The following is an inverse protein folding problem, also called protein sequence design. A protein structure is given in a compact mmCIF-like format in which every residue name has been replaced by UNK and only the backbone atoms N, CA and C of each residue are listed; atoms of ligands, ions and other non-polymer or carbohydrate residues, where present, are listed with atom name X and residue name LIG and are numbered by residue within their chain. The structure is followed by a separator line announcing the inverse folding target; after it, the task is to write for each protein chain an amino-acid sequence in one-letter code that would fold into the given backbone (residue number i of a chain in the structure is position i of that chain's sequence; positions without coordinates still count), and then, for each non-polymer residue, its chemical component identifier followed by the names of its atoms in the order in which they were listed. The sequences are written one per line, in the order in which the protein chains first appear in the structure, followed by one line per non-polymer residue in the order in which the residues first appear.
data_IF_543069493818
#
_entry.id   IF_543069493818
#
_cell.length_a   1.000
_cell.length_b   1.000
_cell.length_c   1.000
_cell.angle_alpha   90.00
_cell.angle_beta   90.00
_cell.angle_gamma   90.00
#
_symmetry.space_group_name_H-M   'P 1'
#
loop_
_entity.id
_entity.type
_entity.pdbx_description
1 polymer ?
#
# COMPACT_ATOMS: atom_id res chain seq x y z
N UNK A 1 -11.69 -6.56 23.38
CA UNK A 1 -12.34 -6.74 22.33
C UNK A 1 -12.14 -5.75 21.34
N UNK A 2 -11.79 -6.20 19.84
CA UNK A 2 -11.39 -4.61 19.13
C UNK A 2 -12.10 -3.79 18.82
N UNK A 3 -11.66 -2.44 18.70
CA UNK A 3 -12.61 -1.12 18.02
C UNK A 3 -13.21 -0.98 17.40
N UNK A 4 -14.55 -0.70 17.27
CA UNK A 4 -15.34 -0.82 16.35
C UNK A 4 -14.68 0.92 15.21
N UNK A 5 -14.89 0.49 14.28
CA UNK A 5 -14.49 1.86 13.33
C UNK A 5 -14.71 3.59 13.74
N UNK A 6 -16.05 3.47 14.59
CA UNK A 6 -16.35 4.60 15.24
C UNK A 6 -15.58 4.74 16.40
N UNK A 7 -15.12 3.85 17.37
CA UNK A 7 -14.10 4.02 18.48
C UNK A 7 -12.76 4.59 17.90
N UNK A 8 -12.27 3.71 16.50
CA UNK A 8 -11.21 4.19 16.11
C UNK A 8 -10.85 5.46 15.61
N UNK A 9 -12.02 6.26 14.85
CA UNK A 9 -12.55 7.52 14.23
C UNK A 9 -11.77 8.30 15.30
N UNK A 10 -13.02 8.37 16.54
CA UNK A 10 -12.78 9.05 17.63
C UNK A 10 -11.12 8.76 18.76
N UNK A 11 -10.57 7.69 18.69
CA UNK A 11 -9.66 8.02 18.89
C UNK A 11 -8.51 9.08 18.27
N UNK A 12 -8.38 8.68 17.21
CA UNK A 12 -7.58 9.32 16.33
C UNK A 12 -8.26 10.88 16.27
N UNK A 13 -9.23 11.31 16.22
CA UNK A 13 -9.78 12.61 16.41
C UNK A 13 -9.27 13.34 17.62
N UNK A 14 -9.10 12.69 18.43
CA UNK A 14 -8.58 13.42 19.74
C UNK A 14 -6.82 13.34 19.91
N UNK A 15 -6.65 12.79 19.20
CA UNK A 15 -4.86 12.46 18.47
C UNK A 15 -4.23 13.70 17.52
N UNK A 16 -5.57 13.91 16.64
CA UNK A 16 -5.24 14.62 15.09
C UNK A 16 -4.12 15.78 15.32
N UNK A 17 -4.18 16.89 16.16
CA UNK A 17 -3.67 18.03 16.51
C UNK A 17 -1.78 17.61 17.27
N UNK A 18 -1.78 16.45 17.07
CA UNK A 18 -0.29 15.87 17.79
C UNK A 18 0.40 14.91 17.14
N UNK A 19 -0.49 14.29 16.24
CA UNK A 19 -0.26 12.94 15.55
C UNK A 19 0.95 12.85 15.08
N UNK A 20 1.73 13.89 14.37
CA UNK A 20 2.80 13.95 13.87
C UNK A 20 4.16 14.00 14.82
N UNK A 21 3.97 14.83 15.84
CA UNK A 21 4.90 15.12 16.69
C UNK A 21 5.04 13.64 17.88
N UNK A 22 3.87 12.80 17.86
CA UNK A 22 3.68 11.62 18.22
C UNK A 22 4.47 10.49 17.13
N UNK A 23 3.93 10.69 16.38
CA UNK A 23 4.49 9.41 15.60
C UNK A 23 5.78 9.50 14.43
N UNK A 24 6.37 10.29 15.06
CA UNK A 24 8.54 10.44 14.43
C UNK A 24 9.08 9.46 14.29
N UNK A 25 8.92 8.22 14.21
CA UNK A 25 10.05 6.81 14.68
C UNK A 25 10.18 7.15 13.31
N UNK A 26 12.16 6.64 13.66
CA UNK A 26 12.75 6.35 12.46
C UNK A 26 12.00 5.02 11.94
N UNK A 27 11.65 4.06 11.80
CA UNK A 27 10.60 2.93 11.28
C UNK A 27 9.59 3.78 10.59
N UNK A 28 8.90 4.48 11.31
CA UNK A 28 7.37 5.24 10.56
C UNK A 28 8.26 6.29 9.33
N UNK A 29 9.09 6.88 9.54
CA UNK A 29 9.54 7.89 8.22
C UNK A 29 10.26 6.92 7.15
N UNK A 30 11.34 5.93 7.69
CA UNK A 30 11.69 5.07 6.74
C UNK A 30 10.50 4.27 6.36
N UNK A 31 9.81 3.83 6.35
CA UNK A 31 8.28 3.07 6.17
C UNK A 31 7.85 4.41 4.77
N UNK A 32 7.43 5.55 5.83
CA UNK A 32 6.58 6.13 4.45
C UNK A 32 7.71 6.65 3.49
N UNK A 33 9.23 7.23 3.54
CA UNK A 33 9.86 7.28 2.54
C UNK A 33 9.67 5.64 1.74
N UNK A 34 9.60 4.90 1.63
CA UNK A 34 9.38 3.50 1.13
C UNK A 34 8.11 3.73 0.05
N UNK A 35 7.23 3.59 0.81
CA UNK A 35 5.72 4.05 0.09
C UNK A 35 5.97 4.95 -0.98
N UNK A 36 6.17 6.24 -0.41
CA UNK A 36 6.28 7.55 -1.59
C UNK A 36 7.77 6.63 -2.75
N UNK A 37 8.34 6.11 -2.49
CA UNK A 37 9.35 5.61 -3.73
C UNK A 37 8.92 4.44 -4.56
N UNK A 38 8.05 3.61 -3.91
CA UNK A 38 7.70 2.35 -4.69
C UNK A 38 6.48 2.76 -5.42
N UNK A 39 5.27 3.81 -4.78
CA UNK A 39 4.16 4.11 -5.31
C UNK A 39 4.98 5.14 -6.65
N UNK A 40 5.65 5.91 -6.69
CA UNK A 40 6.15 6.38 -8.15
C UNK A 40 4.91 6.58 -9.09
N UNK A 41 3.90 7.10 -8.69
CA UNK A 41 2.94 7.83 -9.72
C UNK A 41 3.85 9.31 -10.85
N UNK A 42 2.66 8.48 -12.03
CA UNK A 42 2.93 9.40 -13.28
C UNK A 42 2.08 10.78 -12.79
N UNK A 43 2.25 12.15 -13.76
CA UNK A 43 1.53 12.94 -13.68
C UNK A 43 -0.08 12.50 -14.47
N UNK A 44 -0.34 11.58 -15.06
CA UNK A 44 -1.62 10.96 -15.44
C UNK A 44 -2.25 10.09 -14.32
N UNK A 45 -1.45 9.66 -13.41
CA UNK A 45 -1.75 8.73 -12.49
C UNK A 45 -2.87 9.34 -11.18
N UNK A 46 -4.22 8.55 -11.17
CA UNK A 46 -4.98 8.56 -10.09
C UNK A 46 -4.65 7.79 -8.73
N UNK A 47 -3.93 8.84 -7.41
CA UNK A 47 -3.95 7.80 -6.25
C UNK A 47 -5.00 8.09 -5.48
N UNK A 48 -5.01 6.71 -4.79
CA UNK A 48 -5.78 6.09 -3.77
C UNK A 48 -5.25 6.24 -2.46
N UNK A 49 -5.28 6.64 -0.74
CA UNK A 49 -4.25 6.67 -0.01
C UNK A 49 -5.35 6.87 0.99
N UNK A 50 -5.37 5.29 1.78
CA UNK A 50 -6.14 4.94 2.17
C UNK A 50 -5.82 4.55 3.97
N UNK A 51 -6.15 4.83 5.00
CA UNK A 51 -5.70 5.70 6.05
C UNK A 51 -4.60 6.67 5.90
N UNK A 52 -5.18 7.86 5.07
CA UNK A 52 -4.59 8.98 4.81
C UNK A 52 -3.79 9.33 6.19
N UNK A 53 -4.47 9.64 7.37
CA UNK A 53 -4.65 10.37 8.20
C UNK A 53 -4.18 12.17 8.40
N UNK A 54 -3.13 12.54 8.50
CA UNK A 54 -2.54 13.97 8.55
C UNK A 54 -2.08 14.24 7.24
N UNK A 55 -1.92 13.73 6.16
CA UNK A 55 -1.78 13.55 4.66
C UNK A 55 -0.64 13.22 4.62
N UNK A 56 0.32 12.92 5.29
CA UNK A 56 1.33 12.23 5.13
C UNK A 56 2.57 11.92 3.86
N UNK A 57 1.52 10.60 3.43
CA UNK A 57 1.82 10.04 2.46
C UNK A 57 1.68 11.18 1.25
N UNK A 58 -0.39 11.29 1.04
CA UNK A 58 -0.96 12.06 0.36
C UNK A 58 -0.45 13.25 -0.32
N UNK A 59 0.34 13.79 0.62
CA UNK A 59 0.82 15.07 0.37
C UNK A 59 2.21 15.00 -0.12
N UNK A 60 3.21 14.21 0.35
CA UNK A 60 4.25 14.02 -0.84
C UNK A 60 4.60 13.33 -2.17
N UNK A 61 2.99 12.77 -2.47
CA UNK A 61 2.78 12.25 -3.67
C UNK A 61 2.15 13.02 -4.71
N UNK A 62 1.60 13.96 -4.16
CA UNK A 62 0.58 14.84 -4.65
C UNK A 62 1.08 15.95 -6.24
N UNK A 63 2.61 16.47 -5.19
CA UNK A 63 3.41 16.84 -6.70
C UNK A 63 3.14 16.08 -7.96
N UNK A 64 3.82 14.76 -8.01
CA UNK A 64 3.89 13.68 -9.08
C UNK A 64 2.76 12.97 -9.59
N UNK A 65 1.46 13.30 -9.15
CA UNK A 65 -0.05 12.46 -9.75
C UNK A 65 -0.58 13.69 -10.05
N UNK A 66 -1.87 13.05 -11.15
CA UNK A 66 -2.65 13.88 -11.91
C UNK A 66 -3.72 14.48 -10.23
N UNK A 67 -3.78 13.08 -9.37
CA UNK A 67 -5.32 13.84 -8.57
C UNK A 67 -4.79 12.58 -7.40
N UNK A 68 -4.69 12.80 -5.94
CA UNK A 68 -5.23 12.01 -5.11
C UNK A 68 -5.73 12.29 -4.28
N UNK A 69 -6.60 11.07 -3.83
CA UNK A 69 -7.49 10.79 -2.90
C UNK A 69 -7.44 10.65 -1.81
N UNK A 70 -7.42 11.08 -0.62
CA UNK A 70 -6.92 10.57 0.71
C UNK A 70 -8.48 10.00 1.55
N UNK A 71 -8.44 8.88 1.93
CA UNK A 71 -9.61 8.26 2.75
C UNK A 71 -9.01 7.77 4.46
N UNK A 72 -9.75 8.39 5.15
CA UNK A 72 -9.87 8.38 6.79
C UNK A 72 -10.64 8.07 7.09
N UNK A 73 -10.83 7.21 8.96
CA UNK A 73 -12.18 7.66 9.34
C UNK A 73 -12.25 8.41 10.32
N UNK A 74 -11.28 9.12 10.25
CA UNK A 74 -10.87 10.70 11.25
C UNK A 74 -11.56 11.80 10.20
N UNK A 75 -12.45 12.41 10.57
CA UNK A 75 -12.73 13.82 10.14
C UNK A 75 -11.32 14.78 10.98
N UNK A 76 -10.69 14.86 11.97
CA UNK A 76 -9.58 15.51 12.96
C UNK A 76 -8.65 15.61 12.03
N UNK A 77 -8.24 13.91 11.59
CA UNK A 77 -6.95 13.54 10.62
C UNK A 77 -7.02 14.75 9.55
N UNK A 78 -7.92 14.14 8.68
CA UNK A 78 -8.17 15.13 7.60
C UNK A 78 -7.95 17.10 7.77
N UNK A 79 -8.60 17.36 8.44
CA UNK A 79 -8.31 18.48 8.96
C UNK A 79 -7.28 19.08 8.93
N UNK A 80 -6.47 18.70 9.69
CA UNK A 80 -4.93 18.46 9.53
C UNK A 80 -4.06 18.85 8.30
N UNK A 81 -4.56 16.91 7.25
CA UNK A 81 -4.29 17.53 6.05
C UNK A 81 -4.04 18.31 5.13
N UNK A 82 -5.86 18.90 5.45
CA UNK A 82 -5.88 20.07 4.31
C UNK A 82 -5.19 21.28 5.06
N UNK A 83 -5.09 21.76 6.15
CA UNK A 83 -4.20 23.09 6.75
C UNK A 83 -2.73 22.39 6.27
N UNK A 84 -2.26 21.51 6.09
CA UNK A 84 -0.84 21.53 5.37
C UNK A 84 -1.03 21.56 4.04
N UNK A 85 -1.57 20.90 3.38
CA UNK A 85 -2.16 21.09 1.41
C UNK A 85 -2.40 22.49 1.35
N UNK A 86 -3.21 23.41 2.01
CA UNK A 86 -3.27 24.80 2.10
C UNK A 86 -1.78 25.62 2.18
N UNK A 87 -1.61 25.37 3.36
CA UNK A 87 0.21 25.71 3.94
C UNK A 87 0.93 25.81 2.56
N UNK A 88 1.29 24.41 2.00
CA UNK A 88 1.72 24.28 0.54
C UNK A 88 1.58 24.68 -0.60
N UNK A 89 0.36 24.48 -0.43
CA UNK A 89 -0.50 24.86 -1.54
C UNK A 89 -0.58 23.75 -2.84
N UNK A 90 -1.11 22.90 -1.99
CA UNK A 90 -1.86 21.85 -3.24
C UNK A 90 -3.09 21.82 -2.73
N UNK A 91 -3.61 21.92 -4.55
CA UNK A 91 -4.97 21.77 -4.69
C UNK A 91 -5.67 20.36 -5.42
N UNK A 92 -4.55 19.38 -5.45
CA UNK A 92 -4.73 18.24 -6.31
C UNK A 92 -5.07 16.89 -5.43
N UNK A 93 -5.52 17.82 -4.34
CA UNK A 93 -5.70 16.76 -3.16
C UNK A 93 -7.22 16.89 -2.69
N UNK A 94 -7.95 15.52 -2.55
CA UNK A 94 -9.21 15.11 -2.36
C UNK A 94 -9.40 14.22 -1.00
N UNK A 95 -9.74 15.26 0.18
CA UNK A 95 -10.16 14.12 1.33
C UNK A 95 -11.70 13.86 1.47
N UNK A 96 -12.12 12.86 2.03
CA UNK A 96 -13.36 12.11 2.29
C UNK A 96 -12.99 11.05 3.33
N UNK A 97 -14.41 10.87 3.56
CA UNK A 97 -14.58 9.81 4.45
C UNK A 97 -14.64 8.08 3.87
N UNK A 98 -13.43 7.42 4.04
CA UNK A 98 -13.48 6.02 3.53
C UNK A 98 -13.14 4.89 4.95
N UNK A 99 -13.10 3.56 4.57
CA UNK A 99 -12.35 3.16 5.01
C UNK A 99 -11.87 1.80 4.10
N UNK A 100 -10.96 0.92 4.54
CA UNK A 100 -10.53 -0.23 3.63
C UNK A 100 -11.01 -1.05 2.91
N UNK A 101 -12.50 -1.06 3.09
CA UNK A 101 -13.74 -2.20 2.77
C UNK A 101 -15.04 -1.18 1.50
N UNK A 102 -14.75 -0.05 2.31
CA UNK A 102 -15.78 1.17 1.78
C UNK A 102 -14.77 2.58 1.55
N UNK A 103 -13.91 2.59 0.53
CA UNK A 103 -13.59 3.58 0.44
C UNK A 103 -13.97 4.67 -0.72
N UNK A 104 -15.11 4.74 -0.87
CA UNK A 104 -16.05 5.72 -1.25
C UNK A 104 -15.36 6.51 -2.18
N UNK A 105 -14.29 5.83 -3.32
CA UNK A 105 -14.31 6.21 -4.71
C UNK A 105 -15.28 5.78 -5.95
N UNK A 106 -15.33 6.80 -6.79
CA UNK A 106 -16.50 6.46 -8.25
C UNK A 106 -15.16 6.46 -9.55
N UNK A 107 -14.07 7.44 -9.14
CA UNK A 107 -12.69 7.39 -9.89
C UNK A 107 -12.16 6.44 -10.27
N UNK A 108 -11.37 6.05 -11.70
CA UNK A 108 -10.19 4.73 -11.98
C UNK A 108 -9.15 5.20 -11.02
N UNK A 109 -8.73 4.46 -10.60
CA UNK A 109 -7.82 4.28 -9.45
C UNK A 109 -6.41 3.64 -10.28
N UNK A 110 -5.34 4.02 -10.03
CA UNK A 110 -4.19 4.10 -10.65
C UNK A 110 -3.10 2.83 -9.79
N UNK A 111 -2.68 4.08 -8.76
CA UNK A 111 -1.93 4.02 -7.48
C UNK A 111 -2.83 3.77 -6.09
N UNK A 112 -2.70 2.41 -5.46
CA UNK A 112 -3.54 2.55 -4.02
C UNK A 112 -2.06 2.52 -3.31
N UNK A 113 -2.47 2.93 -1.82
CA UNK A 113 -0.90 3.39 -0.87
C UNK A 113 -2.05 3.35 0.15
N UNK A 114 -1.32 2.92 1.38
CA UNK A 114 -1.45 2.86 3.03
C UNK A 114 -0.06 2.69 3.35
N UNK A 115 -0.09 3.50 4.76
CA UNK A 115 0.84 3.67 5.37
C UNK A 115 0.27 3.51 6.69
N UNK A 116 1.11 2.59 7.92
CA UNK A 116 0.84 1.95 8.98
C UNK A 116 -1.03 2.32 9.62
N UNK A 117 -1.81 1.80 8.81
CA UNK A 117 -3.19 1.92 9.37
C UNK A 117 -3.96 0.38 8.83
N UNK A 118 -3.36 -0.82 8.49
CA UNK A 118 -4.22 -1.59 7.91
C UNK A 118 -3.94 -2.75 9.61
N UNK A 119 -2.65 -2.64 9.66
CA UNK A 119 -2.77 -3.42 11.18
C UNK A 119 -3.81 -3.07 11.97
N UNK A 120 -4.43 -2.53 12.09
CA UNK A 120 -5.91 -2.21 12.85
C UNK A 120 -6.90 -3.16 12.70
N UNK A 121 -6.97 -3.69 11.68
CA UNK A 121 -7.86 -4.66 10.76
C UNK A 121 -7.62 -6.22 11.64
N UNK A 122 -8.50 -6.66 11.38
CA UNK A 122 -8.04 -8.65 12.11
C UNK A 122 -7.90 -8.99 10.27
N UNK A 123 -7.41 -10.20 10.64
CA UNK A 123 -6.64 -10.93 9.28
C UNK A 123 -7.68 -11.04 8.16
N UNK A 124 -8.94 -11.63 8.92
CA UNK A 124 -10.08 -11.87 7.78
C UNK A 124 -10.59 -10.14 7.24
N UNK A 125 -10.49 -9.10 7.85
CA UNK A 125 -10.38 -8.15 7.46
C UNK A 125 -9.43 -7.34 6.31
N UNK A 126 -8.15 -7.70 6.49
CA UNK A 126 -7.44 -7.04 5.66
C UNK A 126 -7.49 -8.05 4.11
N UNK A 127 -7.96 -9.26 4.82
CA UNK A 127 -8.39 -9.88 3.45
C UNK A 127 -9.19 -9.37 2.48
N UNK A 128 -10.56 -9.06 3.18
CA UNK A 128 -11.74 -8.17 2.53
C UNK A 128 -11.35 -6.92 2.10
N UNK A 129 -10.30 -5.84 3.03
CA UNK A 129 -9.82 -5.26 2.48
C UNK A 129 -9.08 -5.32 1.00
N UNK A 130 -8.27 -6.00 1.24
CA UNK A 130 -7.24 -6.18 0.20
C UNK A 130 -8.49 -6.75 -1.46
N UNK A 131 -9.48 -7.33 -1.03
CA UNK A 131 -10.00 -7.84 -2.03
C UNK A 131 -10.96 -6.77 -2.43
N UNK A 132 -11.40 -5.79 -1.47
CA UNK A 132 -12.13 -4.56 -2.10
C UNK A 132 -11.45 -3.53 -3.17
N UNK A 133 -9.97 -3.54 -2.61
CA UNK A 133 -8.48 -3.17 -3.62
C UNK A 133 -8.26 -3.39 -4.66
N UNK A 134 -8.50 -4.81 -4.46
CA UNK A 134 -8.74 -5.45 -5.70
C UNK A 134 -9.30 -5.34 -6.99
N UNK A 135 -10.80 -4.90 -6.36
CA UNK A 135 -12.07 -4.43 -7.03
C UNK A 135 -12.03 -3.19 -8.14
N UNK A 136 -11.42 -2.52 -7.37
CA UNK A 136 -10.90 -0.58 -7.97
C UNK A 136 -9.74 -1.16 -9.30
N UNK A 137 -9.39 -2.32 -9.49
CA UNK A 137 -8.39 -2.96 -10.36
C UNK A 137 -7.48 -1.67 -10.78
N UNK A 138 -6.38 -1.19 -10.06
CA UNK A 138 -5.20 -0.48 -9.49
C UNK A 138 -4.10 -1.13 -10.49
N UNK A 139 -3.37 -1.05 -11.11
CA UNK A 139 -2.22 -1.05 -11.28
C UNK A 139 -1.23 -1.20 -10.29
N UNK A 140 -0.85 -0.97 -9.48
CA UNK A 140 -0.28 -0.87 -8.21
C UNK A 140 -0.60 -0.91 -7.11
N UNK A 141 -0.80 -1.41 -5.79
CA UNK A 141 -0.70 -1.60 -4.34
C UNK A 141 0.85 -1.05 -3.17
N UNK A 142 1.10 -0.15 -2.83
CA UNK A 142 2.49 -0.09 -1.92
C UNK A 142 1.69 0.08 -0.12
N UNK A 143 1.91 -1.46 0.17
CA UNK A 143 1.42 -1.46 1.86
C UNK A 143 2.80 -1.29 2.22
N UNK A 144 2.81 0.03 3.25
CA UNK A 144 3.79 0.40 4.36
C UNK A 144 3.15 -0.07 5.83
N UNK A 145 3.72 -0.65 6.48
CA UNK A 145 3.06 -0.83 7.81
C UNK A 145 3.52 -1.75 9.04
N UNK A 146 3.43 -1.94 10.00
CA UNK A 146 3.36 -3.04 11.12
C UNK A 146 3.05 -4.35 10.58
N UNK A 147 3.68 -5.13 10.17
CA UNK A 147 4.14 -6.97 9.76
C UNK A 147 5.11 -7.42 10.26
N UNK A 148 4.55 -9.08 10.42
CA UNK A 148 5.71 -9.17 10.97
C UNK A 148 6.71 -10.40 10.05
N UNK A 149 7.86 -9.81 9.96
CA UNK A 149 8.92 -10.82 9.27
C UNK A 149 9.63 -12.10 9.83
N UNK A 150 8.63 -12.28 10.74
CA UNK A 150 8.85 -13.63 11.68
C UNK A 150 7.93 -14.16 13.28
N UNK A 151 8.89 -14.47 14.17
CA UNK A 151 7.86 -14.54 15.23
C UNK A 151 8.17 -12.83 16.07
N UNK A 152 6.77 -12.41 16.48
CA UNK A 152 7.19 -10.90 16.98
C UNK A 152 7.46 -11.36 18.43
N UNK A 153 8.18 -10.42 19.15
CA UNK A 153 9.04 -10.15 20.23
C UNK A 153 7.51 -9.79 21.59
N UNK A 154 7.14 -10.94 22.02
CA UNK A 154 6.15 -10.54 23.22
C UNK A 154 6.22 -9.20 24.11
N UNK A 155 7.86 -9.31 24.43
CA UNK A 155 8.52 -7.81 24.85
C UNK A 155 8.21 -6.79 24.43
N UNK A 156 8.88 -6.63 23.76
CA UNK A 156 8.87 -5.45 22.75
C UNK A 156 7.76 -5.21 21.47
N UNK A 157 6.72 -5.41 21.26
CA UNK A 157 6.05 -4.78 20.60
C UNK A 157 6.07 -3.80 19.45
N UNK A 158 6.28 -3.53 18.52
CA UNK A 158 6.40 -1.89 17.50
C UNK A 158 4.74 -1.71 17.31
N UNK A 159 3.85 -2.22 18.30
CA UNK A 159 2.37 -1.77 18.19
C UNK A 159 2.32 -1.89 19.05
N UNK A 160 0.64 -1.94 19.41
CA UNK A 160 -0.51 -1.93 20.98
C UNK A 160 -1.29 -3.42 20.97
N UNK A 161 -0.99 -5.00 21.31
CA UNK A 161 -1.50 -5.41 21.82
C UNK A 161 -3.29 -5.65 21.43
N UNK A 162 -3.12 -4.16 22.61
CA UNK A 162 -4.75 -4.28 22.78
C UNK A 162 -5.47 -3.78 21.88
N UNK A 163 -5.21 -2.81 20.98
CA UNK A 163 -5.83 -2.22 19.70
C UNK A 163 -5.55 -2.77 18.00
N UNK A 164 -4.32 -3.16 18.21
CA UNK A 164 -3.73 -3.89 16.51
C UNK A 164 -3.36 -5.28 16.78
N UNK A 165 -3.43 -5.59 15.06
CA UNK A 165 -3.21 -6.77 15.03
C UNK A 165 -2.51 -7.22 13.70
N UNK A 166 -1.25 -6.91 14.17
CA UNK A 166 -0.63 -6.76 13.01
C UNK A 166 0.06 -8.27 12.31
N UNK A 167 -0.52 -8.51 10.90
CA UNK A 167 -0.46 -9.52 10.37
C UNK A 167 1.35 -10.26 9.94
N UNK A 168 1.65 -11.66 9.92
CA UNK A 168 2.62 -11.71 9.01
C UNK A 168 2.73 -11.14 7.82
N UNK A 169 4.26 -11.10 7.57
CA UNK A 169 4.29 -11.11 5.93
C UNK A 169 3.64 -12.15 4.77
N UNK A 170 3.83 -13.39 5.43
CA UNK A 170 3.28 -14.11 4.73
C UNK A 170 1.57 -14.34 4.14
N UNK A 171 1.10 -14.07 5.50
CA UNK A 171 -0.46 -13.40 5.49
C UNK A 171 -1.19 -12.29 4.24
N UNK A 172 -0.25 -11.57 4.65
CA UNK A 172 -0.33 -10.26 3.29
C UNK A 172 -0.58 -10.63 1.90
N UNK A 173 0.95 -11.25 2.01
CA UNK A 173 1.38 -12.14 0.30
C UNK A 173 0.84 -12.83 -0.04
N UNK A 174 -0.09 -14.03 0.89
CA UNK A 174 -1.33 -14.95 0.18
C UNK A 174 -2.41 -13.91 0.11
N UNK A 175 -2.82 -12.93 0.84
CA UNK A 175 -4.42 -12.40 0.53
C UNK A 175 -3.95 -11.50 -0.63
N UNK A 176 -2.53 -10.65 -0.74
CA UNK A 176 -2.75 -9.96 -2.24
C UNK A 176 -2.57 -10.81 -3.21
N UNK A 177 -2.03 -11.75 -3.68
CA UNK A 177 -2.05 -12.80 -4.24
C UNK A 177 -3.24 -13.71 -4.78
N UNK A 178 -3.69 -14.14 -3.80
CA UNK A 178 -5.33 -14.54 -3.63
C UNK A 178 -6.24 -13.44 -4.80
N UNK A 179 -6.15 -12.46 -4.41
CA UNK A 179 -6.97 -10.85 -5.07
C UNK A 179 -6.13 -10.35 -6.70
N UNK A 180 -5.44 -11.31 -6.90
CA UNK A 180 -5.18 -11.30 -8.41
C UNK A 180 -4.10 -10.60 -8.42
N UNK A 181 -3.09 -10.06 -7.59
CA UNK A 181 -1.70 -9.03 -7.42
C UNK A 181 -0.76 -10.26 -7.58
N UNK A 182 0.52 -9.66 -7.97
CA UNK A 182 1.86 -10.00 -7.98
C UNK A 182 2.75 -8.96 -7.17
N UNK A 183 3.31 -10.35 -5.74
CA UNK A 183 3.94 -9.47 -4.96
C UNK A 183 5.51 -9.16 -5.49
N UNK A 184 5.53 -8.01 -5.96
CA UNK A 184 6.93 -7.82 -6.98
C UNK A 184 8.04 -7.24 -5.78
N UNK A 185 7.86 -6.48 -4.89
CA UNK A 185 8.62 -5.96 -3.59
C UNK A 185 8.35 -6.67 -2.25
N UNK A 186 9.54 -6.82 -1.58
CA UNK A 186 9.15 -6.65 0.49
C UNK A 186 10.53 -6.12 1.10
N UNK A 187 9.98 -4.79 1.52
CA UNK A 187 11.24 -4.00 1.77
C UNK A 187 11.03 -4.34 3.99
N UNK A 188 12.42 -4.81 4.28
CA UNK A 188 11.87 -4.71 5.31
C UNK A 188 12.94 -3.57 6.33
N UNK A 189 12.07 -2.98 6.84
CA UNK A 189 12.66 -1.70 7.80
C UNK A 189 13.17 -2.61 9.16
N UNK A 190 12.14 -2.75 9.77
CA UNK A 190 12.33 -3.67 11.24
C UNK A 190 11.85 -5.20 11.47
N UNK A 191 11.93 -5.82 12.21
CA UNK A 191 11.48 -7.22 12.54
C UNK A 191 10.22 -7.01 12.21
N UNK A 192 9.36 -6.27 12.73
CA UNK A 192 7.58 -5.69 12.68
C UNK A 192 7.27 -4.70 11.90
N UNK A 193 8.14 -4.17 10.81
CA UNK A 193 7.71 -2.79 10.55
C UNK A 193 8.42 -3.36 8.50
N UNK A 194 7.58 -3.30 7.72
CA UNK A 194 7.96 -3.10 6.49
C UNK A 194 6.91 -2.72 5.68
N UNK A 195 7.50 -2.72 4.14
CA UNK A 195 6.73 -2.64 2.96
C UNK A 195 6.63 -3.61 2.25
N UNK A 196 5.02 -3.80 1.31
CA UNK A 196 5.05 -4.79 0.34
C UNK A 196 4.28 -4.00 -0.77
N UNK A 197 4.70 -4.09 -2.06
CA UNK A 197 4.71 -3.75 -3.00
C UNK A 197 4.46 -4.74 -4.24
N UNK A 198 2.70 -4.56 -4.72
CA UNK A 198 2.27 -5.44 -5.47
C UNK A 198 1.42 -4.98 -6.89
N UNK A 199 1.88 -5.41 -7.67
CA UNK A 199 1.60 -5.35 -8.99
C UNK A 199 0.44 -6.07 -9.58
N UNK A 200 -0.87 -5.41 -10.38
CA UNK A 200 -1.58 -6.04 -11.04
C UNK A 200 -0.93 -6.37 -12.77
N UNK A 201 -0.73 -8.35 -12.77
CA UNK A 201 -0.43 -8.30 -13.97
C UNK A 201 -0.96 -7.33 -15.33
N UNK A 202 -0.50 -7.10 -15.83
CA UNK A 202 -1.03 -6.21 -16.88
C UNK A 202 -1.56 -7.26 -18.21
N UNK A 203 -2.40 -6.64 -19.40
CA UNK A 203 -2.45 -7.60 -20.02
C UNK A 203 -1.20 -8.43 -21.24
N UNK A 204 -1.47 -9.47 -20.77
CA UNK A 204 0.03 -10.11 -21.28
C UNK A 204 0.42 -9.40 -22.75
N UNK A 205 1.61 -9.11 -22.90
CA UNK A 205 1.76 -8.38 -24.02
C UNK A 205 2.30 -9.71 -24.64
N UNK A 206 1.25 -9.70 -25.97
CA UNK A 206 1.23 -10.69 -26.62
C UNK A 206 2.00 -10.18 -27.83
N UNK A 207 3.11 -9.44 -27.61
CA UNK A 207 3.92 -9.04 -28.86
C UNK A 207 5.73 -10.18 -28.68
N UNK A 208 5.32 -11.05 -27.81
CA UNK A 208 6.41 -12.14 -27.53
C UNK A 208 6.34 -13.31 -28.53
N UNK A 209 5.35 -13.32 -28.95
CA UNK A 209 5.00 -14.47 -29.85
C UNK A 209 5.58 -14.70 -31.27
N UNK A 210 6.48 -13.98 -31.92
CA UNK A 210 6.38 -14.03 -33.13
C UNK A 210 8.44 -13.98 -33.32
N UNK A 211 9.03 -15.14 -32.97
CA UNK A 211 10.41 -15.31 -33.86
C UNK A 211 10.91 -17.02 -33.06
N UNK A 212 10.21 -18.20 -33.64
CA UNK A 212 10.76 -19.19 -33.27
C UNK A 212 10.47 -20.22 -34.70
N UNK A 213 10.70 -19.13 -35.61
CA UNK A 213 11.06 -20.20 -36.62
C UNK A 213 12.29 -19.83 -37.48
N UNK A 214 12.81 -20.70 -37.73
CA UNK A 214 13.72 -20.71 -38.72
C UNK A 214 15.69 -20.72 -38.28
N UNK A 215 15.68 -21.70 -37.57
CA UNK A 215 16.97 -22.29 -38.35
C UNK A 215 17.18 -24.36 -37.32
N UNK A 216 16.71 -24.67 -38.18
CA UNK A 216 17.13 -26.10 -38.86
C UNK A 216 18.57 -25.74 -39.46
N UNK A 217 19.29 -26.16 -38.91
CA UNK A 217 20.66 -26.77 -39.27
C UNK A 217 21.11 -28.09 -38.91
N UNK A 218 21.26 -28.73 -39.59
CA UNK A 218 21.47 -29.70 -40.04
C UNK A 218 22.63 -29.94 -39.39
N UNK A 219 23.02 -31.33 -38.60
CA UNK A 219 24.22 -32.01 -38.08
C UNK A 219 24.23 -33.14 -38.70
N UNK A 220 25.17 -32.84 -39.70
CA UNK A 220 25.71 -33.96 -40.94
C UNK A 220 26.77 -34.69 -39.49
N UNK A 221 26.61 -35.74 -39.50
CA UNK A 221 27.10 -36.61 -38.94
C UNK A 221 27.97 -37.41 -40.16
N UNK A 222 29.20 -37.33 -40.59
CA UNK A 222 30.13 -38.08 -41.85
C UNK A 222 31.25 -38.83 -40.71
N UNK A 223 30.28 -40.22 -40.67
CA UNK A 223 31.89 -40.96 -40.32
C UNK A 223 32.98 -41.56 -40.63
N UNK A 224 33.98 -41.46 -40.80
CA UNK A 224 34.88 -42.38 -41.50
C UNK A 224 35.95 -41.89 -41.06
N UNK A 225 36.82 -43.08 -40.53
CA UNK A 225 37.38 -45.15 -40.86
C UNK A 225 38.72 -44.63 -41.29
N UNK A 226 39.64 -45.27 -40.25
CA UNK A 226 40.49 -45.91 -40.12
C UNK A 226 41.73 -45.65 -39.03
#
# INVERSE_FOLDING_TARGET
MKKTTEEHAARFDEKAAAYDERQDSEEYRAAASLVVKHADPTPEDIVLDLGTGTGAIALALAPDAERVLGRDVSAGMMEEARAKADEVGIDNLALAEGTFREPAVDDPIDVVVSNFAMHHLADDEKREAIETIAGLEPQKLVLGDVMLFGAADPDAPFYSPEVDDPATVGVLADALTDAGFSVTGVERVHDQVGVLVAERAGPADDSRTTNADGASAAFGLDGDGR
#
